data_IF_610039373521
#
_entry.id   IF_610039373521
#
_cell.length_a   1.000
_cell.length_b   1.000
_cell.length_c   1.000
_cell.angle_alpha   90.00
_cell.angle_beta   90.00
_cell.angle_gamma   90.00
#
_symmetry.space_group_name_H-M   'P 1'
#
loop_
_entity.id
_entity.type
_entity.pdbx_description
1 polymer ?
#
# COMPACT_ATOMS: atom_id res chain seq x y z
N UNK A 1 -70.19 -1.76 8.51
CA UNK A 1 -69.04 -1.37 7.37
C UNK A 1 -68.34 -0.80 8.42
N UNK A 2 -68.51 -0.44 9.59
CA UNK A 2 -67.67 0.75 10.40
C UNK A 2 -66.38 -0.30 10.64
N UNK A 3 -66.46 -1.17 11.32
CA UNK A 3 -65.35 -2.44 12.18
C UNK A 3 -63.84 -2.98 11.00
N UNK A 4 -64.60 -3.14 9.47
CA UNK A 4 -63.26 -3.41 8.83
C UNK A 4 -62.53 -2.29 8.30
N UNK A 5 -62.76 -1.02 8.06
CA UNK A 5 -61.68 0.26 8.08
C UNK A 5 -60.58 0.27 8.93
N UNK A 6 -61.17 0.53 10.44
CA UNK A 6 -60.11 0.38 11.38
C UNK A 6 -59.06 -0.27 11.66
N UNK A 7 -59.16 -1.53 10.70
CA UNK A 7 -58.20 -2.77 11.14
C UNK A 7 -56.89 -2.36 9.85
N UNK A 8 -57.62 -1.89 8.93
CA UNK A 8 -56.29 -1.50 7.84
C UNK A 8 -56.19 -0.21 7.72
N UNK A 9 -56.32 0.99 8.45
CA UNK A 9 -55.76 2.13 8.84
C UNK A 9 -54.49 1.91 10.87
N UNK A 10 -54.83 0.99 11.06
CA UNK A 10 -53.64 0.39 12.43
C UNK A 10 -52.42 -0.09 11.46
N UNK A 11 -52.93 -0.99 10.53
CA UNK A 11 -51.60 -1.53 9.91
C UNK A 11 -50.51 -0.88 9.01
N UNK A 12 -51.31 0.29 8.55
CA UNK A 12 -50.12 1.17 7.51
C UNK A 12 -49.71 2.13 7.79
N UNK A 13 -49.77 2.39 9.77
CA UNK A 13 -48.63 3.07 10.55
C UNK A 13 -47.61 2.39 10.94
N UNK A 14 -47.34 0.79 10.76
CA UNK A 14 -46.21 -0.16 11.15
C UNK A 14 -45.13 0.03 10.39
N UNK A 15 -45.68 0.79 9.40
CA UNK A 15 -44.22 0.97 7.68
C UNK A 15 -43.51 1.74 8.14
N UNK A 16 -43.66 3.14 8.60
CA UNK A 16 -42.86 4.67 8.64
C UNK A 16 -41.95 4.68 10.02
N UNK A 17 -40.96 3.58 9.84
CA UNK A 17 -39.92 3.59 10.97
C UNK A 17 -38.70 2.50 10.75
N UNK A 18 -38.37 2.40 9.29
CA UNK A 18 -37.04 1.11 8.93
C UNK A 18 -36.38 2.47 8.99
N UNK A 19 -35.43 2.78 10.54
CA UNK A 19 -34.30 3.90 10.58
C UNK A 19 -33.01 2.99 10.05
N UNK A 20 -32.68 4.05 9.00
CA UNK A 20 -31.71 3.79 7.91
C UNK A 20 -30.96 3.15 8.89
N UNK A 21 -29.85 1.65 8.61
CA UNK A 21 -29.88 0.98 9.52
C UNK A 21 -28.13 2.08 9.14
N UNK A 22 -27.32 2.39 10.47
CA UNK A 22 -26.17 3.04 10.27
C UNK A 22 -25.20 2.53 9.37
N UNK A 23 -24.14 3.32 8.31
CA UNK A 23 -23.38 2.77 7.22
C UNK A 23 -22.26 1.35 8.11
N UNK A 24 -22.34 0.54 7.95
CA UNK A 24 -21.10 -0.16 7.92
C UNK A 24 -20.27 -0.42 7.22
N UNK A 25 -18.42 -0.29 7.40
CA UNK A 25 -17.66 -1.08 6.51
C UNK A 25 -17.85 -1.68 6.07
N UNK A 26 -17.14 -1.41 4.38
CA UNK A 26 -17.06 -2.49 3.87
C UNK A 26 -15.97 -2.63 2.82
N UNK A 27 -15.06 -4.10 3.06
CA UNK A 27 -13.97 -3.64 2.47
C UNK A 27 -13.86 -3.27 0.95
N UNK A 28 -15.14 -4.29 0.20
CA UNK A 28 -14.97 -4.00 -1.54
C UNK A 28 -15.19 -2.81 -1.79
N UNK A 29 -16.32 -2.48 -1.21
CA UNK A 29 -16.81 -0.49 -1.11
C UNK A 29 -15.43 0.45 -0.77
N UNK A 30 -14.39 0.05 -0.05
CA UNK A 30 -13.06 0.57 0.08
C UNK A 30 -12.62 0.55 -0.81
N UNK A 31 -11.93 -1.07 -1.79
CA UNK A 31 -11.13 -0.84 -2.67
C UNK A 31 -11.76 -0.35 -3.69
N UNK A 32 -12.83 -0.59 -3.91
CA UNK A 32 -13.69 0.17 -5.35
C UNK A 32 -13.88 1.73 -5.17
N UNK A 33 -13.49 2.55 -3.97
CA UNK A 33 -13.97 3.80 -3.91
C UNK A 33 -13.06 4.91 -4.69
N UNK A 34 -13.56 5.64 -5.81
CA UNK A 34 -12.97 6.37 -6.48
C UNK A 34 -11.85 7.42 -5.30
N UNK A 35 -12.70 8.26 -4.17
CA UNK A 35 -12.25 8.89 -3.61
C UNK A 35 -12.77 8.65 -2.18
N UNK A 36 -11.35 8.54 -0.80
CA UNK A 36 -12.29 8.10 0.39
C UNK A 36 -12.57 9.53 1.20
N UNK A 37 -14.02 9.27 2.14
CA UNK A 37 -14.51 10.51 2.45
C UNK A 37 -14.66 10.89 3.64
N UNK A 38 -13.31 10.67 4.12
CA UNK A 38 -12.67 10.21 5.73
C UNK A 38 -12.29 11.63 5.98
N UNK A 39 -12.34 12.43 6.93
CA UNK A 39 -12.00 13.79 7.20
C UNK A 39 -10.44 14.34 8.21
N UNK A 40 -9.96 13.09 7.85
CA UNK A 40 -8.79 12.61 8.68
C UNK A 40 -7.77 13.56 8.17
N UNK A 41 -7.06 14.23 9.41
CA UNK A 41 -5.80 14.82 9.29
C UNK A 41 -4.48 14.00 8.50
N UNK A 42 -3.85 14.24 7.47
CA UNK A 42 -2.61 13.58 6.72
C UNK A 42 -1.78 13.51 8.03
N UNK A 43 -1.03 12.01 7.82
CA UNK A 43 -0.17 11.78 8.57
C UNK A 43 1.24 11.24 7.68
N UNK A 44 2.06 11.83 8.14
CA UNK A 44 3.90 11.59 7.81
C UNK A 44 4.23 9.61 8.43
N UNK A 45 3.56 8.92 7.02
CA UNK A 45 3.77 7.40 7.22
C UNK A 45 5.30 6.99 7.10
N UNK A 46 5.63 7.39 6.23
CA UNK A 46 6.90 6.58 6.13
C UNK A 46 7.51 8.06 5.15
N UNK A 47 9.48 8.40 5.99
CA UNK A 47 9.86 9.14 5.58
C UNK A 47 11.22 8.66 4.66
N UNK A 48 11.78 9.20 3.16
CA UNK A 48 13.03 8.68 2.67
C UNK A 48 14.00 9.74 3.06
N UNK A 49 13.86 11.28 3.20
CA UNK A 49 14.79 12.14 4.01
C UNK A 49 13.62 13.28 4.07
N UNK A 50 14.36 14.51 4.25
CA UNK A 50 14.06 15.85 4.73
C UNK A 50 12.73 16.40 3.60
N UNK A 51 12.44 16.04 2.83
CA UNK A 51 11.94 16.53 1.66
C UNK A 51 10.78 15.56 1.11
N UNK A 52 11.54 14.50 0.73
CA UNK A 52 10.87 13.05 0.28
C UNK A 52 10.04 12.08 1.53
N UNK A 53 8.81 11.94 0.85
CA UNK A 53 8.00 11.03 2.22
C UNK A 53 6.85 10.91 1.63
N UNK A 54 6.24 10.06 2.31
CA UNK A 54 4.92 9.16 2.09
C UNK A 54 3.84 9.57 3.07
N UNK A 55 2.76 10.25 2.61
CA UNK A 55 1.37 10.42 3.38
C UNK A 55 0.67 9.56 3.74
N UNK A 56 -0.26 9.08 4.32
CA UNK A 56 -1.58 8.27 4.78
C UNK A 56 -2.61 9.30 4.68
N UNK A 57 -3.72 9.63 3.94
CA UNK A 57 -4.50 10.77 4.17
C UNK A 57 -5.75 10.38 3.88
N UNK A 58 -6.98 10.76 4.22
CA UNK A 58 -8.07 10.41 4.09
C UNK A 58 -8.75 9.18 4.37
N UNK A 59 -8.23 8.81 5.76
CA UNK A 59 -8.07 7.47 5.91
C UNK A 59 -9.31 7.25 7.68
N UNK A 60 -9.51 6.04 7.30
CA UNK A 60 -10.17 5.67 8.00
C UNK A 60 -9.88 5.17 9.79
N UNK A 61 -8.75 4.46 9.12
CA UNK A 61 -7.85 3.87 10.76
C UNK A 61 -6.08 3.63 9.62
N UNK A 62 -5.43 3.43 10.56
CA UNK A 62 -3.49 3.39 9.60
C UNK A 62 -4.10 2.27 8.44
N UNK A 63 -4.96 1.32 8.26
CA UNK A 63 -4.92 0.40 7.52
C UNK A 63 -6.00 0.58 6.24
N UNK A 64 -6.40 1.37 6.32
CA UNK A 64 -7.98 1.97 5.12
C UNK A 64 -7.38 3.35 4.71
N UNK A 65 -6.95 3.71 4.08
CA UNK A 65 -6.87 5.08 3.68
C UNK A 65 -6.36 5.19 2.33
N UNK A 66 -5.82 6.76 1.76
CA UNK A 66 -5.06 7.00 0.71
C UNK A 66 -3.45 7.37 1.01
N UNK A 67 -2.98 6.89 0.21
CA UNK A 67 -1.23 7.21 -0.03
C UNK A 67 -0.73 8.30 -1.00
N UNK A 68 0.12 8.86 -0.59
CA UNK A 68 1.23 9.52 -1.69
C UNK A 68 2.78 10.09 -1.44
N UNK A 69 3.23 9.61 -2.56
CA UNK A 69 4.12 9.93 -2.42
C UNK A 69 4.06 11.96 -2.81
N UNK A 70 5.37 12.36 -2.19
CA UNK A 70 5.39 14.06 -2.04
C UNK A 70 7.07 13.97 -1.80
N UNK A 71 7.57 15.18 -2.75
CA UNK A 71 8.99 15.98 -2.83
C UNK A 71 8.54 17.04 -3.12
N UNK A 72 8.70 17.61 -1.78
CA UNK A 72 8.81 18.57 -1.52
C UNK A 72 9.73 19.81 -2.20
N UNK A 73 11.03 19.41 -2.80
CA UNK A 73 12.32 20.36 -3.52
C UNK A 73 11.80 20.13 -5.25
N UNK A 74 11.55 18.98 -5.63
CA UNK A 74 11.15 18.91 -6.68
C UNK A 74 9.48 18.99 -7.13
N UNK A 75 8.45 19.61 -5.89
CA UNK A 75 7.25 19.98 -5.96
C UNK A 75 6.73 18.85 -6.98
N UNK A 76 6.64 17.17 -6.41
CA UNK A 76 6.07 16.22 -7.15
C UNK A 76 5.14 15.86 -5.75
N UNK A 77 3.59 15.24 -6.64
CA UNK A 77 2.95 14.68 -5.12
C UNK A 77 2.38 13.60 -6.31
N UNK A 78 2.49 12.56 -6.09
CA UNK A 78 1.75 11.43 -6.68
C UNK A 78 1.21 10.39 -5.86
N UNK A 79 -0.34 10.17 -6.22
CA UNK A 79 -1.02 9.06 -5.56
C UNK A 79 -0.91 7.98 -5.87
N UNK A 80 -0.46 7.19 -4.88
CA UNK A 80 -0.02 5.56 -4.90
C UNK A 80 -1.45 4.77 -4.65
N UNK A 81 -2.52 4.97 -4.22
CA UNK A 81 -3.62 4.62 -4.02
C UNK A 81 -4.39 4.34 -2.69
N UNK A 82 -5.18 3.55 -2.90
CA UNK A 82 -6.30 3.03 -1.64
C UNK A 82 -5.91 1.82 -0.95
N UNK A 83 -5.57 1.61 0.10
CA UNK A 83 -5.36 0.59 1.01
C UNK A 83 -3.69 -0.35 0.17
N UNK A 84 -2.88 0.45 0.00
CA UNK A 84 -1.83 0.00 -0.27
C UNK A 84 -0.22 -0.04 0.59
N UNK A 85 -0.19 1.05 -0.08
CA UNK A 85 1.78 1.32 1.20
C UNK A 85 1.14 1.20 1.94
N UNK A 86 0.35 1.70 3.30
CA UNK A 86 0.43 1.85 4.42
C UNK A 86 0.26 0.38 5.05
N UNK A 87 -0.39 -0.16 3.91
CA UNK A 87 -0.52 -2.09 4.46
C UNK A 87 0.90 -2.61 4.45
N UNK A 88 1.78 -2.55 3.94
CA UNK A 88 3.20 -2.70 4.14
C UNK A 88 3.81 -2.86 5.18
N UNK A 89 3.91 -4.25 5.71
CA UNK A 89 4.32 -4.55 7.13
C UNK A 89 6.06 -5.05 7.12
N UNK A 90 6.43 -5.01 6.73
CA UNK A 90 8.03 -5.38 6.52
C UNK A 90 8.64 -4.05 6.59
N UNK A 91 10.64 -4.54 5.89
CA UNK A 91 11.25 -3.38 6.26
C UNK A 91 11.45 -2.92 4.47
N UNK A 92 11.54 -1.00 4.55
CA UNK A 92 11.71 -0.50 3.47
C UNK A 92 13.09 0.41 3.96
N UNK A 93 14.07 0.32 2.68
CA UNK A 93 15.62 0.78 3.28
C UNK A 93 15.87 1.81 1.88
N UNK A 94 15.41 2.71 1.53
CA UNK A 94 15.99 4.07 0.69
C UNK A 94 17.14 3.98 0.43
N UNK A 95 18.46 4.34 0.52
CA UNK A 95 19.83 4.38 0.03
C UNK A 95 20.08 4.76 -0.87
N UNK A 96 19.60 5.31 -1.65
CA UNK A 96 20.04 5.82 -2.99
C UNK A 96 20.53 7.14 -2.14
N UNK A 97 21.91 7.67 -2.71
CA UNK A 97 21.99 9.36 -1.86
C UNK A 97 21.84 10.20 -3.43
N UNK A 98 21.78 9.89 -4.74
CA UNK A 98 21.48 10.85 -5.68
C UNK A 98 20.04 10.77 -5.63
N UNK A 99 18.97 9.85 -4.65
CA UNK A 99 17.64 10.75 -4.62
C UNK A 99 16.65 9.90 -6.25
N UNK A 100 17.63 9.45 -7.12
CA UNK A 100 17.20 8.86 -8.25
C UNK A 100 16.08 7.77 -8.40
N UNK A 101 16.50 6.89 -7.61
CA UNK A 101 15.67 5.61 -6.98
C UNK A 101 14.71 5.48 -5.90
N UNK A 102 13.74 5.37 -6.27
CA UNK A 102 13.34 5.09 -4.71
C UNK A 102 12.18 3.73 -5.36
N UNK A 103 11.73 3.02 -4.13
CA UNK A 103 10.89 2.34 -4.10
C UNK A 103 9.97 1.48 -2.78
N UNK A 104 8.74 1.58 -2.97
CA UNK A 104 8.12 1.61 -2.28
C UNK A 104 7.20 0.54 -2.27
N UNK A 105 7.46 -0.51 -1.22
CA UNK A 105 6.83 -1.39 -1.41
C UNK A 105 5.12 -1.72 -1.45
N UNK A 106 4.67 -2.14 -1.69
CA UNK A 106 2.55 -2.31 -1.14
C UNK A 106 2.26 -3.73 -1.23
N UNK A 107 1.33 -3.40 0.04
CA UNK A 107 1.05 -4.78 0.04
C UNK A 107 -1.17 -4.74 0.50
N UNK A 108 -1.53 -5.19 0.40
CA UNK A 108 -3.05 -5.47 0.50
C UNK A 108 -3.57 -5.08 1.69
N UNK A 109 -5.26 -4.55 2.05
CA UNK A 109 -5.69 -4.63 3.68
C UNK A 109 -5.96 -5.57 4.08
N UNK A 110 -5.84 -5.75 5.66
CA UNK A 110 -6.35 -6.55 6.63
C UNK A 110 -7.35 -7.17 5.84
N UNK A 111 -7.43 -8.92 5.90
CA UNK A 111 -8.58 -9.75 5.42
C UNK A 111 -9.21 -9.77 4.40
N UNK A 112 -7.63 -8.87 3.07
CA UNK A 112 -8.67 -9.09 1.78
C UNK A 112 -8.96 -10.57 1.67
N UNK A 113 -9.61 -10.49 0.34
CA UNK A 113 -9.68 -12.18 -0.23
C UNK A 113 -9.06 -12.16 -1.44
N UNK A 114 -8.24 -13.35 -1.47
CA UNK A 114 -7.24 -13.33 -2.94
C UNK A 114 -7.70 -14.68 -3.40
N UNK A 115 -8.03 -14.63 -5.20
CA UNK A 115 -9.05 -15.71 -5.66
C UNK A 115 -7.40 -16.98 -5.29
N UNK A 116 -7.88 -18.20 -5.82
CA UNK A 116 -7.11 -19.08 -5.84
C UNK A 116 -5.86 -19.03 -6.00
N UNK A 117 -5.16 -18.60 -7.13
CA UNK A 117 -4.19 -18.55 -7.59
C UNK A 117 -3.24 -16.91 -6.74
N UNK A 118 -3.78 -16.71 -5.41
CA UNK A 118 -3.36 -15.75 -4.87
C UNK A 118 -3.07 -14.28 -5.03
N UNK A 119 -2.97 -13.53 -4.52
CA UNK A 119 -2.65 -12.01 -4.82
C UNK A 119 -1.43 -11.96 -5.48
N UNK A 120 -1.32 -11.03 -6.47
CA UNK A 120 0.31 -10.65 -7.29
C UNK A 120 0.37 -8.94 -6.34
N UNK A 121 1.49 -9.15 -5.57
CA UNK A 121 1.59 -7.57 -5.41
C UNK A 121 2.80 -7.05 -5.44
N UNK A 122 2.21 -5.73 -6.43
CA UNK A 122 3.53 -5.08 -6.87
C UNK A 122 4.36 -4.03 -5.85
N UNK A 123 5.49 -4.18 -5.99
CA UNK A 123 6.31 -2.88 -5.76
C UNK A 123 6.29 -1.73 -6.77
N UNK A 124 6.21 -0.48 -6.16
CA UNK A 124 5.92 0.98 -6.80
C UNK A 124 7.62 1.38 -7.03
N UNK A 125 8.23 1.57 -8.20
CA UNK A 125 9.69 2.22 -8.00
C UNK A 125 10.19 2.96 -9.07
N UNK A 126 10.80 4.06 -8.95
CA UNK A 126 11.14 4.87 -9.74
C UNK A 126 12.91 5.22 -9.82
N UNK A 127 13.38 5.57 -10.87
CA UNK A 127 14.59 5.66 -11.58
C UNK A 127 14.86 7.15 -11.80
N UNK A 128 13.81 7.90 -11.74
CA UNK A 128 13.96 9.21 -12.46
C UNK A 128 13.47 10.79 -11.29
N UNK A 129 14.02 10.39 -10.06
CA UNK A 129 13.71 10.78 -8.57
C UNK A 129 12.09 11.25 -8.30
N UNK A 130 11.42 10.05 -8.81
CA UNK A 130 9.51 10.15 -8.20
C UNK A 130 8.86 10.85 -9.25
N UNK A 131 9.54 11.05 -10.26
CA UNK A 131 8.58 11.98 -11.48
C UNK A 131 7.46 10.46 -12.56
N UNK A 132 8.18 9.93 -12.44
CA UNK A 132 7.28 8.63 -13.14
C UNK A 132 7.61 7.47 -12.07
N UNK A 133 6.27 6.90 -11.93
CA UNK A 133 6.81 5.16 -11.07
C UNK A 133 6.43 4.23 -12.24
N UNK A 134 6.99 3.03 -11.86
CA UNK A 134 6.58 1.49 -12.56
C UNK A 134 6.27 0.92 -11.40
N UNK A 135 5.60 -0.19 -11.73
CA UNK A 135 5.08 -1.26 -10.54
C UNK A 135 6.01 -2.65 -11.18
N UNK A 136 6.35 -3.50 -10.30
CA UNK A 136 7.20 -4.39 -10.60
C UNK A 136 6.27 -5.35 -9.22
N UNK A 137 6.18 -6.11 -9.84
CA UNK A 137 5.58 -8.25 -8.84
C UNK A 137 6.47 -8.56 -7.54
N UNK A 138 6.65 -8.30 -6.79
CA UNK A 138 7.97 -8.87 -5.94
C UNK A 138 6.92 -10.38 -5.01
N UNK A 139 6.31 -10.29 -4.47
CA UNK A 139 5.15 -11.42 -3.88
C UNK A 139 4.24 -11.69 -5.24
N UNK A 140 3.84 -12.61 -6.33
CA UNK A 140 3.34 -12.82 -7.01
C UNK A 140 1.99 -13.89 -6.59
N UNK A 141 1.96 -14.86 -5.43
CA UNK A 141 1.25 -15.85 -5.23
C UNK A 141 0.77 -16.12 -3.29
N UNK A 142 0.28 -14.64 -2.82
CA UNK A 142 0.39 -14.35 -1.64
C UNK A 142 -1.39 -14.68 -1.07
N UNK A 143 -1.74 -15.23 -0.32
CA UNK A 143 -3.44 -15.36 0.14
C UNK A 143 -3.57 -14.31 1.26
N UNK A 144 -2.88 -13.82 2.38
CA UNK A 144 -2.15 -13.27 3.05
C UNK A 144 -1.14 -12.04 2.96
N UNK A 145 -1.67 -10.88 1.98
CA UNK A 145 -0.80 -10.25 1.67
C UNK A 145 -0.14 -9.03 2.51
N UNK A 146 -1.13 -8.73 3.35
CA UNK A 146 -1.01 -7.80 4.67
C UNK A 146 0.25 -8.92 5.55
N UNK A 147 0.16 -9.92 6.04
CA UNK A 147 0.35 -10.54 7.06
C UNK A 147 2.15 -11.19 6.53
N UNK A 148 1.66 -11.78 5.19
CA UNK A 148 3.30 -12.26 4.43
C UNK A 148 4.23 -10.86 3.83
N UNK A 149 3.85 -9.83 3.86
CA UNK A 149 4.44 -8.45 3.61
C UNK A 149 5.46 -8.31 4.63
N UNK A 150 5.31 -8.76 5.88
CA UNK A 150 6.50 -9.01 7.03
C UNK A 150 7.69 -9.44 6.96
N UNK A 151 7.12 -10.63 6.14
CA UNK A 151 8.94 -11.61 6.07
C UNK A 151 9.45 -10.84 4.80
N UNK A 152 9.14 -9.40 4.41
CA UNK A 152 10.47 -8.38 3.26
C UNK A 152 11.20 -8.12 3.98
N UNK A 153 12.09 -7.67 3.50
CA UNK A 153 12.79 -6.26 3.25
C UNK A 153 13.35 -5.77 2.22
N UNK A 154 12.68 -4.64 1.55
CA UNK A 154 12.98 -4.18 0.33
C UNK A 154 13.81 -3.04 0.60
N UNK A 155 15.23 -2.91 -0.68
CA UNK A 155 16.15 -2.26 -0.26
C UNK A 155 16.93 -1.60 -1.87
N UNK A 156 16.74 0.23 -1.59
CA UNK A 156 16.74 0.46 -2.85
C UNK A 156 18.38 1.14 -2.55
N UNK A 157 19.02 1.32 -3.46
CA UNK A 157 20.61 2.02 -3.48
C UNK A 157 20.57 2.98 -4.91
N UNK A 158 21.51 3.25 -4.98
CA UNK A 158 21.92 3.93 -6.29
C UNK A 158 22.07 2.67 -7.92
N UNK A 159 21.86 1.70 -7.61
CA UNK A 159 22.71 0.86 -9.07
C UNK A 159 21.45 -0.46 -8.67
N UNK A 160 21.18 -0.58 -7.47
CA UNK A 160 19.76 -1.30 -7.61
C UNK A 160 18.83 -2.06 -6.81
N UNK A 161 17.53 -2.44 -6.51
CA UNK A 161 16.59 -2.94 -5.96
C UNK A 161 16.71 -3.98 -5.61
N UNK A 162 16.76 -4.47 -3.99
CA UNK A 162 16.69 -5.44 -3.62
C UNK A 162 15.21 -6.19 -2.83
N UNK A 163 15.03 -7.60 -3.61
CA UNK A 163 13.88 -8.20 -2.59
C UNK A 163 14.19 -9.17 -1.79
N UNK A 164 14.43 -8.83 -0.79
CA UNK A 164 14.64 -9.90 0.32
C UNK A 164 13.72 -10.49 0.91
N UNK A 165 13.36 -11.95 1.22
CA UNK A 165 12.30 -12.81 1.75
C UNK A 165 13.18 -13.27 2.65
N UNK A 166 12.41 -13.51 3.83
CA UNK A 166 13.26 -14.24 5.42
C UNK A 166 12.49 -15.82 4.62
N UNK A 167 13.45 -16.64 4.66
CA UNK A 167 12.71 -17.61 4.45
C UNK A 167 11.92 -18.06 6.19
N UNK A 168 11.01 -19.07 6.22
CA UNK A 168 10.30 -20.25 7.17
C UNK A 168 11.41 -20.42 8.16
N UNK A 169 11.38 -20.93 9.15
CA UNK A 169 12.63 -20.99 10.16
C UNK A 169 13.17 -22.56 10.18
N UNK A 170 12.43 -23.23 9.36
CA UNK A 170 13.35 -24.77 8.97
C UNK A 170 14.08 -24.60 7.64
N UNK A 171 14.28 -23.63 6.93
CA UNK A 171 14.93 -22.89 5.55
C UNK A 171 16.25 -21.91 5.77
N UNK A 172 17.30 -22.78 5.41
CA UNK A 172 18.67 -21.61 5.28
C UNK A 172 18.28 -20.88 4.01
N UNK A 173 17.91 -21.18 2.99
CA UNK A 173 17.66 -20.15 1.37
C UNK A 173 17.27 -19.13 1.66
N UNK A 174 18.13 -18.17 1.53
CA UNK A 174 17.68 -16.95 1.29
C UNK A 174 17.66 -16.48 -0.15
N UNK A 175 16.36 -16.08 0.34
CA UNK A 175 15.49 -15.86 -1.03
C UNK A 175 15.78 -13.99 -1.36
N UNK A 176 17.17 -13.51 -1.69
CA UNK A 176 17.22 -12.33 -2.17
C UNK A 176 17.27 -12.20 -3.92
N UNK A 177 16.45 -11.28 -4.42
CA UNK A 177 16.82 -10.91 -5.74
C UNK A 177 16.72 -9.12 -5.87
N UNK A 178 18.06 -9.09 -6.54
CA UNK A 178 18.86 -8.44 -6.73
C UNK A 178 18.72 -7.45 -8.66
N UNK A 179 17.96 -6.67 -8.39
CA UNK A 179 16.91 -6.19 -9.93
C UNK A 179 18.22 -4.50 -10.11
N UNK A 180 18.85 -4.72 -11.31
CA UNK A 180 19.45 -3.29 -11.62
C UNK A 180 18.60 -2.49 -11.91
N UNK A 181 18.99 -1.29 -11.17
CA UNK A 181 18.00 -0.08 -11.77
C UNK A 181 18.65 0.94 -12.70
N UNK A 182 18.01 0.64 -13.67
CA UNK A 182 18.27 1.46 -15.01
C UNK A 182 17.64 2.59 -14.85
N UNK A 183 18.37 3.74 -15.58
CA UNK A 183 17.28 5.11 -15.71
C UNK A 183 16.65 4.82 -17.19
N UNK A 184 15.31 4.80 -17.05
CA UNK A 184 13.94 4.37 -18.10
C UNK A 184 14.28 3.11 -18.43
N UNK A 185 14.73 2.05 -17.70
CA UNK A 185 14.18 0.84 -17.68
C UNK A 185 13.13 0.32 -17.15
N UNK A 186 12.31 -0.25 -17.67
CA UNK A 186 10.77 -0.82 -17.15
C UNK A 186 11.01 -2.32 -16.78
N UNK A 187 10.78 -2.94 -15.86
CA UNK A 187 10.33 -4.64 -15.86
C UNK A 187 9.42 -4.85 -16.54
N UNK A 188 9.20 -5.77 -17.18
CA UNK A 188 7.76 -6.29 -17.61
C UNK A 188 8.23 -7.63 -18.77
N UNK A 189 7.11 -8.15 -19.54
CA UNK A 189 7.31 -9.21 -20.20
C UNK A 189 7.97 -9.26 -20.95
N UNK A 190 9.51 -9.68 -21.62
CA UNK A 190 9.99 -9.74 -22.76
C UNK A 190 11.43 -8.43 -22.25
N UNK A 191 11.29 -8.10 -21.66
CA UNK A 191 12.28 -7.04 -21.44
C UNK A 191 13.73 -7.65 -21.05
N UNK A 192 14.33 -6.46 -21.71
CA UNK A 192 15.77 -7.43 -21.97
C UNK A 192 16.89 -6.12 -21.38
N UNK A 193 17.45 -6.32 -20.17
CA UNK A 193 17.96 -5.34 -18.97
C UNK A 193 19.29 -5.19 -20.42
N UNK A 194 19.62 -3.81 -20.30
CA UNK A 194 20.96 -3.38 -21.20
C UNK A 194 22.26 -4.20 -20.67
N UNK A 195 23.39 -3.64 -21.84
CA UNK A 195 24.78 -4.05 -21.38
C UNK A 195 25.21 -5.36 -20.38
N UNK A 196 24.28 -6.04 -20.62
CA UNK A 196 24.52 -7.54 -20.29
C UNK A 196 24.24 -7.69 -18.74
N UNK A 197 23.64 -6.40 -18.17
CA UNK A 197 22.91 -6.63 -17.28
C UNK A 197 22.06 -8.03 -16.70
N UNK A 198 21.73 -7.96 -15.84
CA UNK A 198 20.41 -9.36 -14.84
C UNK A 198 20.52 -9.21 -13.57
N UNK A 199 19.20 -9.84 -13.74
CA UNK A 199 18.24 -9.82 -12.37
C UNK A 199 19.34 -11.03 -11.81
N UNK A 200 20.10 -10.90 -10.12
CA UNK A 200 20.84 -11.93 -9.74
C UNK A 200 19.83 -12.52 -8.60
N UNK A 201 19.97 -13.56 -8.23
CA UNK A 201 19.33 -14.40 -6.81
C UNK A 201 20.31 -15.14 -5.81
N UNK A 202 20.12 -15.11 -5.11
CA UNK A 202 21.06 -15.52 -3.79
C UNK A 202 22.40 -14.61 -3.05
N UNK A 203 21.80 -13.18 -3.53
CA UNK A 203 23.26 -12.59 -3.06
C UNK A 203 22.49 -11.90 -1.39
N UNK A 204 23.85 -12.27 -1.07
CA UNK A 204 24.22 -11.53 0.60
C UNK A 204 22.73 -9.96 0.70
N UNK A 205 22.62 -9.92 1.58
CA UNK A 205 21.76 -8.53 2.00
C UNK A 205 22.28 -7.88 2.41
N UNK A 206 21.93 -6.57 2.01
CA UNK A 206 23.12 -5.17 1.77
C UNK A 206 23.17 -4.91 3.58
N UNK A 207 23.54 -5.40 4.35
CA UNK A 207 23.35 -5.51 5.78
C UNK A 207 23.61 -4.27 6.34
N UNK A 208 24.51 -3.40 5.83
CA UNK A 208 24.86 -2.00 6.33
C UNK A 208 24.24 -0.68 5.86
N UNK A 209 23.39 -1.50 4.72
CA UNK A 209 22.56 0.18 4.12
C UNK A 209 21.35 0.33 4.89
N UNK A 210 21.41 1.58 5.18
CA UNK A 210 20.41 2.13 6.29
C UNK A 210 19.64 3.22 5.07
N UNK A 211 18.30 3.67 5.87
CA UNK A 211 17.53 4.44 4.99
C UNK A 211 18.36 6.00 5.57
N UNK A 212 17.70 6.62 4.25
CA UNK A 212 18.95 8.19 4.40
C UNK A 212 17.99 9.20 5.91
N UNK A 213 16.33 8.89 5.94
CA UNK A 213 15.55 8.96 6.92
C UNK A 213 16.01 8.41 8.23
N UNK A 214 16.85 7.47 8.11
CA UNK A 214 16.77 6.58 9.50
C UNK A 214 15.51 5.55 9.44
N UNK A 215 14.45 5.92 9.12
CA UNK A 215 13.24 5.26 8.95
C UNK A 215 12.93 4.21 7.82
N UNK A 216 13.00 2.58 8.33
CA UNK A 216 13.27 1.92 7.51
C UNK A 216 11.85 0.83 7.58
N UNK A 217 10.72 1.56 8.42
CA UNK A 217 9.46 1.10 8.49
C UNK A 217 7.78 2.08 8.10
N UNK A 218 6.87 1.43 8.21
CA UNK A 218 5.33 2.39 7.99
C UNK A 218 5.39 2.87 9.51
N UNK A 219 5.36 3.85 9.81
CA UNK A 219 4.17 3.82 10.90
C UNK A 219 3.02 5.10 11.02
N UNK A 220 2.09 4.73 11.91
CA UNK A 220 1.03 5.64 11.84
C UNK A 220 0.63 6.03 13.32
N UNK A 221 0.04 6.62 13.68
CA UNK A 221 -0.47 7.23 14.94
C UNK A 221 -1.80 6.80 14.66
N UNK A 222 -2.33 5.53 15.41
CA UNK A 222 -3.63 5.32 15.91
C UNK A 222 -4.46 5.88 16.56
N UNK A 223 -4.67 6.92 17.07
CA UNK A 223 -4.88 7.81 18.17
C UNK A 223 -5.58 9.02 16.74
N UNK A 224 -5.15 9.23 16.46
CA UNK A 224 -5.59 10.19 15.07
C UNK A 224 -6.45 9.46 14.43
N UNK A 225 -7.50 9.68 14.50
CA UNK A 225 -9.08 9.44 13.90
C UNK A 225 -9.80 10.13 12.85
N UNK A 226 -10.76 10.53 11.95
CA UNK A 226 -11.12 11.10 11.60
C UNK A 226 -12.75 11.11 12.58
N UNK A 227 -13.19 11.76 12.19
CA UNK A 227 -14.56 12.62 13.04
C UNK A 227 -15.89 11.72 12.45
N UNK A 228 -15.95 11.00 11.41
CA UNK A 228 -16.72 10.10 10.50
C UNK A 228 -16.52 9.03 10.05
N UNK A 229 -15.95 8.33 10.77
CA UNK A 229 -14.93 6.93 10.14
C UNK A 229 -16.08 5.97 9.49
N UNK A 230 -17.53 6.06 9.80
CA UNK A 230 -18.87 5.29 9.39
C UNK A 230 -19.56 5.88 8.46
N UNK A 231 -18.43 7.34 7.92
CA UNK A 231 -19.01 7.78 6.24
C UNK A 231 -19.12 6.89 5.24
N UNK A 232 -20.52 6.77 4.44
CA UNK A 232 -20.36 6.29 3.37
C UNK A 232 -19.44 6.37 2.07
N UNK A 233 -19.04 4.91 1.71
CA UNK A 233 -18.37 4.73 0.89
C UNK A 233 -18.87 5.17 -0.49
N UNK A 234 -18.48 5.81 -1.70
CA UNK A 234 -19.21 6.21 -3.29
C UNK A 234 -18.18 5.79 -3.98
N UNK A 235 -19.07 4.49 -4.88
CA UNK A 235 -18.41 4.20 -5.94
C UNK A 235 -18.25 4.71 -7.26
#
# INVERSE_FOLDING_TARGET
MVRNLAIVTLMLLMQACSAQRPYSFNLADFLSAKELPYDSPPQVIYRLDDHRFVTLERYRDCYHGETFYNDTKAHIRKRIGIGLFEDFQGRIVNADPTGMNIVLPLAFPPRISCGDRGCAVPLWYSTDGGTTFHLLTYMPHSFRPFEDSKKYTITATKDAMFVYEKPMETSDYLITARYPLVQGFVYGAGAKLPGGLRIEYGVPLAENTRALSGQDRITCDASIKPTNPDAPLVR
#
